data_IF_623903981183
#
_entry.id   IF_623903981183
#
_cell.length_a   1.000
_cell.length_b   1.000
_cell.length_c   1.000
_cell.angle_alpha   90.00
_cell.angle_beta   90.00
_cell.angle_gamma   90.00
#
_symmetry.space_group_name_H-M   'P 1'
#
loop_
_entity.id
_entity.type
_entity.pdbx_description
1 polymer ?
#
# COMPACT_ATOMS: atom_id res chain seq x y z
N UNK A 1 3.63 -5.81 -45.14
CA UNK A 1 2.94 -5.58 -45.98
C UNK A 1 3.18 -3.88 -46.39
N UNK A 2 3.31 -3.96 -47.93
CA UNK A 2 4.00 -2.54 -48.52
C UNK A 2 3.32 -1.53 -48.67
N UNK A 3 2.39 -0.24 -47.82
CA UNK A 3 2.28 0.59 -48.52
C UNK A 3 3.35 1.60 -48.92
N UNK A 4 2.14 2.66 -50.08
CA UNK A 4 2.47 4.11 -50.54
C UNK A 4 2.18 5.19 -49.54
N UNK A 5 3.30 6.16 -49.28
CA UNK A 5 2.87 7.06 -49.15
C UNK A 5 2.98 8.38 -50.24
N UNK A 6 1.93 8.87 -50.62
CA UNK A 6 2.09 9.62 -51.72
C UNK A 6 2.40 11.58 -51.24
N UNK A 7 2.95 12.37 -51.80
CA UNK A 7 3.30 13.60 -51.26
C UNK A 7 2.60 14.00 -52.63
N UNK A 8 1.48 15.29 -52.31
CA UNK A 8 0.93 15.85 -53.79
C UNK A 8 1.31 17.36 -53.77
N UNK A 9 0.93 17.92 -54.68
CA UNK A 9 1.53 19.49 -54.90
C UNK A 9 0.04 20.29 -54.97
N UNK A 10 0.00 21.91 -54.78
CA UNK A 10 -1.01 22.46 -54.67
C UNK A 10 -2.40 22.27 -55.04
N UNK A 11 -1.85 21.77 -56.54
CA UNK A 11 -3.43 21.34 -57.37
C UNK A 11 -3.59 20.08 -57.05
N UNK A 12 -3.20 19.26 -56.21
CA UNK A 12 -3.70 17.76 -55.48
C UNK A 12 -2.76 17.11 -56.87
N UNK A 13 -2.15 16.64 -57.30
CA UNK A 13 -1.30 16.40 -57.84
C UNK A 13 -0.42 15.73 -57.33
N UNK A 14 -0.14 14.19 -57.40
CA UNK A 14 0.89 13.47 -57.04
C UNK A 14 2.68 13.76 -57.60
N UNK A 15 2.97 14.20 -57.04
CA UNK A 15 4.74 14.11 -57.46
C UNK A 15 5.74 13.03 -57.05
N UNK A 16 5.72 12.64 -55.87
CA UNK A 16 6.43 11.10 -55.46
C UNK A 16 5.44 10.64 -54.57
N UNK A 17 6.34 9.58 -54.10
CA UNK A 17 5.90 8.42 -52.85
C UNK A 17 7.05 7.84 -52.42
N UNK A 18 6.96 7.80 -50.98
CA UNK A 18 7.52 6.85 -50.09
C UNK A 18 7.58 5.67 -50.30
N UNK A 19 8.46 4.14 -50.39
CA UNK A 19 7.81 2.88 -50.01
C UNK A 19 7.90 3.03 -48.60
N UNK A 20 7.07 2.37 -47.50
CA UNK A 20 6.49 2.22 -46.25
C UNK A 20 6.75 1.15 -45.91
N UNK A 21 7.71 0.77 -45.04
CA UNK A 21 7.68 -0.97 -44.36
C UNK A 21 7.40 -0.52 -43.27
N UNK A 22 6.38 -1.43 -43.19
CA UNK A 22 5.73 -1.70 -41.34
C UNK A 22 6.60 -2.27 -41.26
N UNK A 23 7.56 -2.75 -39.88
CA UNK A 23 8.26 -3.39 -38.85
C UNK A 23 7.34 -3.56 -37.73
N UNK A 24 6.68 -4.75 -37.34
CA UNK A 24 6.21 -4.95 -36.39
C UNK A 24 7.11 -5.25 -34.97
N UNK A 25 6.57 -4.62 -34.07
CA UNK A 25 7.53 -4.40 -32.75
C UNK A 25 6.63 -5.44 -32.06
N UNK A 26 7.46 -6.67 -31.56
CA UNK A 26 7.05 -7.49 -30.05
C UNK A 26 7.00 -6.65 -29.46
N UNK A 27 6.00 -6.65 -28.47
CA UNK A 27 5.55 -5.92 -27.24
C UNK A 27 5.70 -7.18 -26.13
N UNK A 28 7.18 -7.37 -25.21
CA UNK A 28 6.86 -8.51 -24.69
C UNK A 28 5.66 -8.14 -23.42
N UNK A 29 4.86 -8.90 -23.12
CA UNK A 29 4.07 -9.03 -22.56
C UNK A 29 4.73 -9.09 -20.96
N UNK A 30 5.25 -8.26 -20.39
CA UNK A 30 6.30 -8.10 -19.10
C UNK A 30 4.90 -8.64 -18.15
N UNK A 31 4.74 -10.13 -17.75
CA UNK A 31 3.33 -10.10 -16.37
C UNK A 31 3.75 -9.50 -15.30
N UNK A 32 3.11 -8.27 -15.04
CA UNK A 32 3.52 -7.65 -13.66
C UNK A 32 3.55 -8.89 -12.32
N UNK A 33 4.52 -8.78 -12.58
CA UNK A 33 4.75 -9.78 -10.61
C UNK A 33 4.11 -8.64 -9.80
N UNK A 34 2.65 -8.64 -9.56
CA UNK A 34 1.88 -8.16 -8.76
C UNK A 34 2.39 -8.22 -7.11
N UNK A 35 4.04 -6.95 -7.03
CA UNK A 35 4.40 -7.08 -5.54
C UNK A 35 3.55 -6.65 -4.70
N UNK A 36 3.03 -7.85 -3.91
CA UNK A 36 2.51 -7.60 -2.84
C UNK A 36 3.11 -7.10 -1.82
N UNK A 37 3.25 -5.86 -1.47
CA UNK A 37 3.44 -4.71 0.12
C UNK A 37 3.03 -5.49 1.29
N UNK A 38 3.43 -5.13 2.12
CA UNK A 38 3.52 -5.70 3.47
C UNK A 38 3.84 -4.48 4.34
N UNK A 39 2.49 -3.74 5.02
CA UNK A 39 3.14 -2.79 5.78
C UNK A 39 3.30 -3.35 7.65
N UNK A 40 3.89 -2.89 8.16
CA UNK A 40 4.10 -3.33 9.49
C UNK A 40 3.54 -1.62 10.13
N UNK A 41 2.87 -1.82 11.27
CA UNK A 41 2.50 -0.38 11.42
C UNK A 41 3.14 -0.65 13.05
N UNK A 42 3.75 0.16 13.92
CA UNK A 42 3.83 0.35 14.92
C UNK A 42 2.94 1.69 15.62
N UNK A 43 2.43 1.18 16.80
CA UNK A 43 1.60 2.23 17.81
C UNK A 43 2.40 2.51 18.83
N UNK A 44 3.01 3.93 19.37
CA UNK A 44 3.47 4.18 20.34
C UNK A 44 2.06 4.31 21.49
N UNK A 45 2.09 3.69 22.63
CA UNK A 45 0.47 3.83 23.73
C UNK A 45 1.39 4.26 25.09
N UNK A 46 2.82 5.18 24.81
CA UNK A 46 2.89 5.43 25.96
C UNK A 46 2.17 6.21 26.92
N UNK A 47 2.74 6.55 28.48
CA UNK A 47 1.65 7.60 29.13
C UNK A 47 1.63 9.00 28.39
N UNK A 48 2.80 9.21 27.44
CA UNK A 48 2.63 10.56 26.69
C UNK A 48 1.40 10.82 25.99
N UNK A 49 1.48 9.95 25.19
CA UNK A 49 -0.15 9.54 24.28
C UNK A 49 -1.42 9.91 24.92
N UNK A 50 -1.70 10.26 26.04
CA UNK A 50 -2.90 10.37 26.80
C UNK A 50 -3.79 11.05 26.26
N UNK A 51 -3.83 12.00 25.25
CA UNK A 51 -4.69 13.06 24.97
C UNK A 51 -4.46 12.51 23.68
N UNK A 52 -3.83 11.59 22.85
CA UNK A 52 -3.28 12.49 21.27
C UNK A 52 -3.98 10.56 21.44
N UNK A 53 -4.06 9.78 21.86
CA UNK A 53 -4.39 7.70 21.34
C UNK A 53 -5.76 7.75 20.93
N UNK A 54 -6.86 8.64 21.35
CA UNK A 54 -8.17 8.35 20.54
C UNK A 54 -7.79 8.61 18.86
N UNK A 55 -7.16 10.24 18.64
CA UNK A 55 -7.37 10.71 17.19
C UNK A 55 -6.01 9.77 16.54
N UNK A 56 -4.83 9.58 17.19
CA UNK A 56 -4.33 8.42 16.70
C UNK A 56 -4.69 7.11 15.81
N UNK A 57 -5.94 6.65 16.80
CA UNK A 57 -7.04 5.45 16.30
C UNK A 57 -7.59 5.71 15.09
N UNK A 58 -8.28 7.21 15.28
CA UNK A 58 -9.16 7.48 14.32
C UNK A 58 -8.26 8.14 12.42
N UNK A 59 -7.34 8.17 13.08
CA UNK A 59 -6.11 8.62 11.98
C UNK A 59 -5.63 6.96 11.42
N UNK A 60 -5.43 6.40 12.02
CA UNK A 60 -5.09 4.91 11.67
C UNK A 60 -6.28 4.27 11.09
N UNK A 61 -7.80 4.12 11.13
CA UNK A 61 -8.69 3.50 10.46
C UNK A 61 -8.63 4.63 9.09
N UNK A 62 -9.03 5.71 9.14
CA UNK A 62 -8.72 6.85 8.15
C UNK A 62 -7.68 6.13 6.91
N UNK A 63 -6.38 5.81 7.39
CA UNK A 63 -5.35 5.72 6.83
C UNK A 63 -5.11 4.33 5.94
N UNK A 64 -6.63 3.09 6.63
CA UNK A 64 -6.57 1.65 6.59
C UNK A 64 -7.35 1.95 5.49
N UNK A 65 -8.36 2.94 5.62
CA UNK A 65 -9.48 3.19 4.60
C UNK A 65 -9.44 3.74 3.26
N UNK A 66 -8.12 3.97 3.12
CA UNK A 66 -7.30 4.57 1.87
C UNK A 66 -6.46 3.69 1.21
N UNK A 67 -5.49 2.60 2.04
CA UNK A 67 -5.16 1.58 1.52
C UNK A 67 -5.76 0.62 1.14
N UNK A 68 -7.05 0.50 1.87
CA UNK A 68 -8.40 -0.67 1.12
C UNK A 68 -8.69 -0.01 -0.12
N UNK A 69 -8.79 1.02 -0.30
CA UNK A 69 -9.14 1.84 -1.56
C UNK A 69 -7.91 1.51 -2.95
N UNK A 70 -7.00 1.67 -2.55
CA UNK A 70 -5.74 1.89 -3.33
C UNK A 70 -5.70 0.19 -3.46
N UNK A 71 -5.63 -0.80 -2.55
CA UNK A 71 -5.08 -2.44 -2.71
C UNK A 71 -5.95 -2.90 -1.57
N UNK A 72 -6.53 -3.91 -1.88
CA UNK A 72 -7.29 -3.94 -0.82
C UNK A 72 -6.81 -5.70 -0.24
N UNK A 73 -6.06 -5.97 -1.49
CA UNK A 73 -5.14 -7.34 -0.63
C UNK A 73 -3.70 -7.01 0.15
N UNK A 74 -3.89 -5.62 0.59
CA UNK A 74 -2.68 -5.18 0.91
C UNK A 74 -1.86 -5.95 2.16
N UNK A 75 -1.46 -6.68 2.76
CA UNK A 75 -0.93 -7.15 3.74
C UNK A 75 -0.40 -6.08 5.03
N UNK A 76 -1.10 -6.44 6.15
CA UNK A 76 -0.81 -5.28 7.45
C UNK A 76 -0.92 -6.32 8.58
N UNK A 77 0.62 -5.72 9.53
CA UNK A 77 0.69 -6.19 11.03
C UNK A 77 0.81 -4.97 11.95
N UNK A 78 -0.26 -5.36 12.98
CA UNK A 78 -0.23 -4.20 13.56
C UNK A 78 0.65 -4.62 15.19
N UNK A 79 1.18 -3.86 15.54
CA UNK A 79 2.04 -3.35 16.85
C UNK A 79 1.78 -2.54 17.67
N UNK A 80 1.79 -2.51 18.94
CA UNK A 80 1.46 -1.26 20.12
C UNK A 80 2.69 -1.73 20.94
N UNK A 81 3.08 -0.50 21.47
CA UNK A 81 4.26 -0.74 22.60
C UNK A 81 4.26 0.49 23.56
N UNK A 82 4.89 0.28 24.55
CA UNK A 82 5.36 1.32 25.75
C UNK A 82 6.43 0.81 26.74
N UNK A 83 6.57 0.18 27.76
CA UNK A 83 7.35 -0.07 28.25
C UNK A 83 8.62 -1.01 28.07
N UNK A 84 9.28 -1.35 28.34
CA UNK A 84 10.49 -2.47 28.17
C UNK A 84 9.30 -3.90 28.66
N UNK A 85 8.89 -4.92 27.85
CA UNK A 85 8.27 -6.06 27.98
C UNK A 85 7.17 -6.05 27.80
N UNK A 86 6.31 -4.81 27.53
CA UNK A 86 5.19 -4.29 27.02
C UNK A 86 5.09 -4.27 25.44
N UNK A 87 5.36 -4.89 24.93
CA UNK A 87 4.92 -5.31 23.38
C UNK A 87 3.55 -5.94 23.15
N UNK A 88 2.42 -5.69 22.47
CA UNK A 88 1.33 -6.68 22.00
C UNK A 88 1.24 -6.19 20.43
N UNK A 89 1.77 -7.94 19.66
CA UNK A 89 0.90 -8.03 18.59
C UNK A 89 -0.84 -8.13 18.21
N UNK A 90 -1.23 -7.23 17.47
CA UNK A 90 -2.94 -6.94 17.97
C UNK A 90 -3.09 -8.13 16.45
N UNK A 91 -2.57 -7.79 15.30
CA UNK A 91 -2.88 -9.00 14.28
C UNK A 91 -1.36 -9.14 13.00
N UNK A 92 -1.18 -10.18 12.59
CA UNK A 92 -0.09 -10.35 11.33
C UNK A 92 -0.75 -10.35 10.09
N UNK A 93 0.14 -9.86 8.87
CA UNK A 93 0.06 -10.32 7.58
C UNK A 93 -1.74 -10.54 7.41
N UNK A 94 -2.43 -9.75 7.96
CA UNK A 94 -4.23 -9.50 7.50
C UNK A 94 -4.40 -8.88 6.41
N UNK A 95 -5.28 -9.11 5.46
CA UNK A 95 -5.23 -8.18 4.01
C UNK A 95 -6.37 -7.07 4.67
N UNK A 96 -5.65 -5.87 4.33
CA UNK A 96 -6.26 -4.45 4.91
C UNK A 96 -8.12 -4.60 4.78
N UNK A 97 -8.78 -5.39 3.32
CA UNK A 97 -10.13 -5.74 3.73
C UNK A 97 -10.98 -6.30 4.97
N UNK A 98 -10.33 -7.31 5.06
CA UNK A 98 -10.49 -8.40 6.30
C UNK A 98 -10.31 -6.98 7.62
N UNK A 99 -9.39 -6.26 7.98
CA UNK A 99 -9.31 -5.55 8.90
C UNK A 99 -10.18 -4.56 9.06
N UNK A 100 -10.73 -4.04 7.87
CA UNK A 100 -11.66 -2.59 7.92
C UNK A 100 -13.34 -3.00 7.63
N UNK A 101 -13.53 -4.42 7.11
CA UNK A 101 -14.54 -5.52 7.30
C UNK A 101 -15.61 -4.62 8.75
N UNK A 102 -16.71 -4.36 8.25
CA UNK A 102 -18.11 -3.96 9.48
C UNK A 102 -17.66 -4.77 10.38
N UNK A 103 -17.84 -4.40 11.83
CA UNK A 103 -17.78 -5.36 12.59
C UNK A 103 -16.34 -6.25 13.22
N UNK A 104 -15.75 -5.87 11.94
CA UNK A 104 -13.80 -6.64 12.09
C UNK A 104 -13.33 -6.92 13.26
N UNK A 105 -12.87 -7.73 13.76
CA UNK A 105 -12.37 -8.37 15.48
C UNK A 105 -10.81 -7.40 15.14
N UNK A 106 -10.65 -7.21 14.09
CA UNK A 106 -9.12 -6.29 13.70
C UNK A 106 -9.25 -4.79 13.97
N UNK A 107 -10.38 -4.42 13.70
CA UNK A 107 -11.00 -2.86 14.22
C UNK A 107 -11.23 -2.82 15.09
N UNK A 108 -11.88 -3.76 16.64
CA UNK A 108 -11.92 -3.54 17.68
C UNK A 108 -10.55 -3.73 18.73
N UNK A 109 -9.54 -4.66 18.34
CA UNK A 109 -8.37 -4.20 18.46
C UNK A 109 -7.48 -3.29 18.41
N UNK A 110 -7.52 -2.11 17.24
CA UNK A 110 -7.36 -0.69 16.78
C UNK A 110 -7.86 0.31 18.45
N UNK A 111 -9.13 0.07 18.26
CA UNK A 111 -10.02 1.23 19.10
C UNK A 111 -9.97 0.41 20.85
N UNK A 112 -9.19 -0.62 21.41
CA UNK A 112 -9.07 -1.11 22.68
C UNK A 112 -7.76 -1.18 22.83
N UNK A 113 -6.35 -0.36 21.59
CA UNK A 113 -5.33 0.49 22.61
C UNK A 113 -5.19 1.56 23.31
N UNK A 114 -4.95 0.89 24.32
CA UNK A 114 -4.89 2.34 25.35
C UNK A 114 -3.92 2.43 26.40
N UNK A 115 -3.84 3.72 26.48
CA UNK A 115 -2.06 4.01 26.98
C UNK A 115 -1.77 3.57 28.09
N UNK A 116 -0.40 3.71 28.18
CA UNK A 116 -0.32 2.75 29.83
C UNK A 116 1.47 3.43 29.32
N UNK A 117 2.54 3.06 30.80
CA UNK A 117 3.47 2.98 31.03
C UNK A 117 4.51 4.23 30.18
N UNK A 118 5.90 3.66 30.02
CA UNK A 118 7.01 4.49 29.46
C UNK A 118 6.70 4.24 28.31
N UNK A 119 8.05 4.46 27.64
CA UNK A 119 8.52 4.22 26.24
C UNK A 119 9.25 3.34 25.84
N UNK A 120 9.15 2.25 25.18
CA UNK A 120 10.45 1.76 24.71
C UNK A 120 10.43 1.09 23.29
N UNK A 121 10.68 1.87 22.03
CA UNK A 121 10.61 1.61 20.73
C UNK A 121 11.40 0.39 20.72
N UNK A 122 12.66 0.56 21.13
CA UNK A 122 14.19 -0.61 20.34
C UNK A 122 13.59 -1.98 20.07
N UNK A 123 12.44 -2.50 21.43
CA UNK A 123 12.00 -3.86 21.47
C UNK A 123 10.93 -3.69 20.05
N UNK A 124 9.92 -3.13 20.05
CA UNK A 124 9.12 -3.06 19.08
C UNK A 124 9.50 -2.45 17.52
N UNK A 125 10.54 -2.30 17.35
CA UNK A 125 11.18 -2.49 15.96
C UNK A 125 12.08 -4.33 15.73
N UNK A 126 12.38 -4.63 16.86
CA UNK A 126 12.92 -5.95 17.39
C UNK A 126 11.60 -7.28 16.70
N UNK A 127 10.79 -6.80 17.31
CA UNK A 127 9.41 -7.69 17.16
C UNK A 127 8.99 -7.31 15.81
N UNK A 128 9.19 -6.22 15.17
CA UNK A 128 8.21 -5.93 13.76
C UNK A 128 9.37 -6.59 12.95
N UNK A 129 10.38 -6.70 12.98
CA UNK A 129 11.72 -7.08 12.17
C UNK A 129 11.39 -8.62 11.93
N UNK A 130 10.85 -9.70 13.14
CA UNK A 130 10.39 -10.83 12.80
C UNK A 130 9.16 -11.07 12.13
N UNK A 131 8.51 -9.80 11.53
CA UNK A 131 7.36 -9.81 10.67
C UNK A 131 7.41 -9.88 9.33
N UNK A 132 8.84 -9.62 9.40
CA UNK A 132 8.89 -8.98 7.24
C UNK A 132 9.34 -10.96 6.78
#
# INVERSE_FOLDING_TARGET
>A
MHSKFALYNYAGNELRHYLVEQQPIEIEEVEEVQQFSHHIILVDRSGSMYYEIEDLKDTLLKLLTLEEYECDEMKISLLSYSSKGDVTLHFKKVPVSEVMKKNSTYRKEIQNIRVTGLTCISQALEEAAKLI
#
